data_IF_220227519773
#
_entry.id   IF_220227519773
#
_cell.length_a   1.000
_cell.length_b   1.000
_cell.length_c   1.000
_cell.angle_alpha   90.00
_cell.angle_beta   90.00
_cell.angle_gamma   90.00
#
_symmetry.space_group_name_H-M   'P 1'
#
loop_
_entity.id
_entity.type
_entity.pdbx_description
1 polymer ?
#
# COMPACT_ATOMS: atom_id res chain seq x y z
N UNK A 1 -13.41 -7.71 -7.51
CA UNK A 1 -14.25 -6.37 -8.09
C UNK A 1 -13.85 -5.63 -7.23
N UNK A 2 -13.95 -5.14 -5.83
CA UNK A 2 -14.06 -4.40 -5.20
C UNK A 2 -12.71 -3.77 -5.21
N UNK A 3 -11.30 -4.07 -5.37
CA UNK A 3 -10.31 -3.60 -6.04
C UNK A 3 -10.10 -2.77 -7.31
N UNK A 4 -10.58 -2.98 -8.46
CA UNK A 4 -10.88 -2.79 -9.47
C UNK A 4 -11.57 -1.22 -9.52
N UNK A 5 -13.19 -1.47 -8.67
CA UNK A 5 -14.13 -0.53 -8.59
C UNK A 5 -13.10 0.96 -7.94
N UNK A 6 -12.16 1.03 -6.84
CA UNK A 6 -11.69 1.54 -6.47
C UNK A 6 -10.30 2.23 -7.25
N UNK A 7 -9.66 1.37 -8.45
CA UNK A 7 -8.81 1.77 -8.97
C UNK A 7 -9.87 2.73 -10.34
N UNK A 8 -10.92 2.15 -10.91
CA UNK A 8 -12.02 3.30 -11.74
C UNK A 8 -12.04 4.39 -10.94
N UNK A 9 -12.33 4.63 -9.79
CA UNK A 9 -13.62 5.49 -9.21
C UNK A 9 -12.08 6.92 -8.94
N UNK A 10 -10.89 6.82 -9.38
CA UNK A 10 -9.81 7.16 -9.28
C UNK A 10 -9.08 7.81 -10.86
N UNK A 11 -9.87 7.46 -11.59
CA UNK A 11 -9.13 7.44 -13.25
C UNK A 11 -10.70 8.13 -13.87
N UNK A 12 -10.25 9.04 -14.83
CA UNK A 12 -10.95 9.67 -16.26
C UNK A 12 -11.49 8.68 -17.42
N UNK A 13 -12.50 9.02 -17.41
CA UNK A 13 -12.92 8.13 -18.52
C UNK A 13 -12.23 7.33 -19.86
N UNK A 14 -11.64 8.47 -20.13
CA UNK A 14 -10.89 8.50 -21.31
C UNK A 14 -9.44 7.59 -20.78
N UNK A 15 -9.21 7.27 -19.85
CA UNK A 15 -7.69 6.14 -19.56
C UNK A 15 -7.81 4.97 -20.05
N UNK A 16 -7.30 4.63 -20.82
CA UNK A 16 -6.82 3.45 -21.65
C UNK A 16 -6.17 2.00 -21.14
N UNK A 17 -5.22 2.51 -20.22
CA UNK A 17 -4.19 1.78 -19.75
C UNK A 17 -4.76 0.58 -18.38
N UNK A 18 -4.77 -0.93 -19.03
CA UNK A 18 -5.60 -1.34 -17.89
C UNK A 18 -6.55 -1.74 -18.12
N UNK A 19 -7.77 -1.29 -18.89
CA UNK A 19 -8.83 -1.16 -19.09
C UNK A 19 -9.77 -2.65 -19.48
N UNK A 20 -8.83 -3.55 -20.08
CA UNK A 20 -9.39 -4.88 -20.21
C UNK A 20 -9.29 -5.38 -18.71
N UNK A 21 -8.74 -5.65 -17.71
CA UNK A 21 -8.63 -5.48 -16.14
C UNK A 21 -9.65 -4.86 -15.43
N UNK A 22 -9.25 -3.92 -15.43
CA UNK A 22 -10.06 -3.14 -14.51
C UNK A 22 -10.80 -2.00 -15.15
N UNK A 23 -11.87 -1.92 -16.21
CA UNK A 23 -12.47 -1.54 -17.09
C UNK A 23 -12.33 0.07 -16.93
N UNK A 24 -13.78 1.12 -17.32
CA UNK A 24 -13.53 2.01 -17.59
C UNK A 24 -13.44 2.91 -16.26
N UNK A 25 -12.91 4.72 -16.28
CA UNK A 25 -12.10 4.91 -15.12
C UNK A 25 -13.93 5.95 -14.85
N UNK A 26 -14.09 6.31 -13.48
CA UNK A 26 -15.36 6.47 -13.11
C UNK A 26 -15.36 8.12 -12.71
N UNK A 27 -13.95 8.75 -12.26
CA UNK A 27 -13.00 9.75 -11.97
C UNK A 27 -14.33 11.07 -13.10
N UNK A 28 -15.69 11.84 -12.36
CA UNK A 28 -15.88 12.73 -13.04
C UNK A 28 -14.89 14.06 -13.09
N UNK A 29 -15.26 14.45 -13.76
CA UNK A 29 -14.93 15.79 -14.88
C UNK A 29 -15.61 17.15 -14.00
N UNK A 30 -14.89 18.25 -13.55
CA UNK A 30 -15.38 19.64 -12.80
C UNK A 30 -15.20 19.71 -11.28
N UNK A 31 -14.35 18.79 -10.59
CA UNK A 31 -13.95 19.61 -9.65
C UNK A 31 -12.74 19.39 -9.58
N UNK A 32 -11.92 19.49 -10.29
CA UNK A 32 -10.38 19.42 -9.73
C UNK A 32 -9.52 20.53 -9.80
N UNK A 33 -10.57 21.72 -10.07
CA UNK A 33 -9.41 22.97 -10.03
C UNK A 33 -8.83 22.96 -8.80
N UNK A 34 -9.78 23.06 -7.57
CA UNK A 34 -8.97 22.92 -6.09
C UNK A 34 -7.56 22.15 -6.18
N UNK A 35 -7.63 21.19 -6.86
CA UNK A 35 -6.26 20.37 -6.80
C UNK A 35 -5.37 20.51 -7.87
N UNK A 36 -5.92 21.01 -9.05
CA UNK A 36 -4.94 21.41 -10.22
C UNK A 36 -3.65 22.76 -9.13
N UNK A 37 -4.19 24.10 -8.88
CA UNK A 37 -3.97 25.15 -8.29
C UNK A 37 -3.30 24.49 -7.05
N UNK A 38 -3.37 23.26 -6.11
CA UNK A 38 -2.39 23.02 -5.29
C UNK A 38 -0.77 22.25 -6.19
N UNK A 39 -1.18 21.74 -7.21
CA UNK A 39 -0.51 21.08 -7.53
C UNK A 39 0.59 21.62 -8.96
N UNK A 40 -0.39 23.47 -9.09
CA UNK A 40 0.42 23.91 -9.82
C UNK A 40 0.35 23.23 -11.19
N UNK A 41 -0.31 22.78 -11.66
CA UNK A 41 -0.77 22.34 -13.08
C UNK A 41 -1.85 23.20 -13.76
N UNK A 42 -1.78 23.55 -15.01
CA UNK A 42 -3.08 23.40 -15.87
C UNK A 42 -4.49 22.17 -15.73
N UNK A 43 -5.55 22.56 -16.30
CA UNK A 43 -6.56 21.71 -15.95
C UNK A 43 -6.72 20.53 -17.01
N UNK A 44 -5.63 20.57 -18.02
CA UNK A 44 -5.68 19.75 -18.78
C UNK A 44 -4.69 18.74 -18.32
N UNK A 45 -3.08 19.22 -17.83
CA UNK A 45 -2.17 18.52 -17.71
C UNK A 45 -2.54 17.99 -16.16
N UNK A 46 -3.25 18.40 -15.08
CA UNK A 46 -3.91 17.76 -14.19
C UNK A 46 -4.80 16.22 -14.86
N UNK A 47 -5.26 16.53 -15.32
CA UNK A 47 -6.10 15.03 -15.87
C UNK A 47 -5.37 14.19 -16.22
N UNK A 48 -4.41 14.33 -17.08
CA UNK A 48 -3.15 13.42 -17.17
C UNK A 48 -2.61 12.93 -16.07
N UNK A 49 -1.61 13.87 -15.16
CA UNK A 49 -1.06 12.99 -14.11
C UNK A 49 -2.09 12.47 -13.21
N UNK A 50 -2.84 13.24 -12.89
CA UNK A 50 -3.82 12.89 -11.64
C UNK A 50 -4.60 10.86 -11.91
N UNK A 51 -3.58 10.09 -12.52
CA UNK A 51 -4.10 8.85 -12.49
C UNK A 51 -2.98 7.77 -11.69
N UNK A 52 -3.66 6.77 -11.59
CA UNK A 52 -2.68 6.06 -10.33
C UNK A 52 -1.41 5.15 -11.02
N UNK A 53 -0.40 5.37 -10.46
CA UNK A 53 1.02 4.85 -10.18
C UNK A 53 0.91 3.49 -9.69
N UNK A 54 1.24 2.66 -10.15
CA UNK A 54 2.48 2.56 -10.63
C UNK A 54 1.75 2.05 -12.50
N UNK A 55 0.31 2.26 -12.32
CA UNK A 55 -0.24 1.79 -13.45
C UNK A 55 0.00 2.73 -15.08
N UNK A 56 -0.01 4.11 -14.47
CA UNK A 56 0.54 4.84 -15.58
C UNK A 56 1.89 5.51 -14.98
N UNK A 57 2.94 5.41 -16.06
CA UNK A 57 4.13 5.97 -15.48
C UNK A 57 4.21 7.27 -15.08
N UNK A 58 3.10 8.30 -15.67
CA UNK A 58 3.91 9.60 -15.79
C UNK A 58 2.32 10.06 -14.67
N UNK A 59 1.79 9.01 -14.30
CA UNK A 59 0.61 9.20 -12.69
C UNK A 59 1.47 9.60 -11.20
N UNK A 60 0.20 10.22 -10.62
CA UNK A 60 1.10 11.15 -9.27
C UNK A 60 -0.29 10.25 -8.39
N UNK A 61 -0.86 9.42 -8.68
CA UNK A 61 -1.87 8.86 -7.62
C UNK A 61 -0.93 7.99 -6.61
N UNK A 62 -0.97 7.31 -5.84
CA UNK A 62 -0.15 6.13 -5.20
C UNK A 62 -1.73 5.79 -4.17
N UNK A 63 -1.85 4.41 -5.09
CA UNK A 63 -2.97 4.00 -4.08
C UNK A 63 -2.54 2.57 -3.18
N UNK A 64 -3.12 2.73 -2.06
CA UNK A 64 -2.51 1.94 -1.14
C UNK A 64 -3.87 1.20 -0.98
N UNK A 65 -4.02 -0.13 -0.13
CA UNK A 65 -4.68 -1.40 -0.13
C UNK A 65 -4.34 -1.65 1.63
N UNK A 66 -5.75 -1.50 2.05
CA UNK A 66 -5.96 -2.52 3.53
C UNK A 66 -6.11 -3.98 3.67
N UNK A 67 -5.66 -4.97 3.18
CA UNK A 67 -5.88 -6.18 3.37
C UNK A 67 -6.01 -7.09 4.56
N UNK A 68 -7.03 -6.53 5.78
CA UNK A 68 -7.14 -6.98 6.79
C UNK A 68 -7.82 -7.26 7.25
N UNK A 69 -8.84 -8.44 6.69
CA UNK A 69 -10.16 -9.40 7.04
C UNK A 69 -9.53 -10.77 6.25
N UNK A 70 -10.49 -11.92 7.13
CA UNK A 70 -9.84 -13.31 6.71
C UNK A 70 -10.63 -13.54 5.11
N UNK A 71 -11.25 -12.57 4.45
CA UNK A 71 -11.80 -12.36 2.74
C UNK A 71 -11.14 -12.14 2.37
N UNK A 72 -10.44 -11.30 2.29
CA UNK A 72 -9.01 -10.40 1.54
C UNK A 72 -7.59 -11.52 2.08
N UNK A 73 -7.78 -11.70 3.26
CA UNK A 73 -6.31 -13.09 2.94
C UNK A 73 -6.76 -14.27 2.07
N UNK A 74 -8.05 -14.60 1.39
CA UNK A 74 -8.69 -15.60 0.96
C UNK A 74 -8.12 -15.03 0.05
N UNK A 75 -8.54 -14.24 -0.95
CA UNK A 75 -8.47 -13.86 -2.06
C UNK A 75 -7.21 -12.86 -2.42
N UNK A 76 -6.32 -12.69 -1.84
CA UNK A 76 -5.33 -12.14 -1.83
C UNK A 76 -4.37 -12.18 -3.13
N UNK A 77 -4.67 -13.28 -3.52
CA UNK A 77 -3.84 -13.58 -4.97
C UNK A 77 -5.02 -12.98 -6.52
N UNK A 78 -6.07 -13.05 -5.87
CA UNK A 78 -6.85 -12.50 -7.05
C UNK A 78 -6.42 -10.69 -6.60
N UNK A 79 -6.52 -10.18 -5.90
CA UNK A 79 -5.95 -8.86 -5.50
C UNK A 79 -4.71 -8.19 -5.89
N UNK A 80 -4.23 -8.84 -5.95
CA UNK A 80 -2.63 -8.62 -6.08
C UNK A 80 -2.58 -8.26 -8.02
N UNK A 81 -3.51 -8.99 -8.28
CA UNK A 81 -3.45 -9.31 -9.80
C UNK A 81 -4.10 -7.91 -10.21
N UNK A 82 -4.59 -7.10 -9.47
CA UNK A 82 -5.33 -5.11 -9.96
C UNK A 82 -4.30 -4.62 -10.32
N UNK A 83 -4.24 -3.98 -11.15
CA UNK A 83 -3.05 -2.70 -11.63
C UNK A 83 -3.47 -1.61 -11.18
N UNK A 84 -2.52 -0.94 -10.67
CA UNK A 84 -2.90 0.73 -10.59
C UNK A 84 -2.44 0.55 -8.75
N UNK A 85 -2.65 -0.85 -8.24
CA UNK A 85 -2.34 -0.14 -6.30
C UNK A 85 -0.71 0.01 -6.32
N UNK A 86 0.23 0.24 -5.57
CA UNK A 86 1.37 0.75 -5.35
C UNK A 86 2.17 -0.36 -4.03
N UNK A 87 1.11 -0.19 -2.75
CA UNK A 87 1.46 -0.89 -1.70
C UNK A 87 0.40 -1.24 -0.80
N UNK A 88 0.11 -2.57 -0.23
CA UNK A 88 -0.84 -2.42 0.74
C UNK A 88 -0.34 -2.93 2.32
N UNK A 89 -1.25 -2.65 3.16
CA UNK A 89 -0.85 -3.17 4.91
C UNK A 89 -1.96 -4.09 4.61
N UNK A 90 -1.40 -5.12 6.12
CA UNK A 90 -1.81 -6.01 6.24
C UNK A 90 -2.89 -6.25 7.74
N UNK A 91 -2.94 -4.69 8.14
CA UNK A 91 -3.74 -4.11 8.90
C UNK A 91 -3.70 -5.44 10.74
N UNK A 92 -3.50 -5.32 11.23
CA UNK A 92 -2.97 -6.57 12.83
C UNK A 92 -3.64 -6.29 13.34
N UNK A 93 -4.34 -5.34 13.91
CA UNK A 93 -5.49 -4.70 14.70
C UNK A 93 -7.13 -5.72 14.03
N UNK A 94 -7.20 -5.41 12.81
CA UNK A 94 -8.22 -5.81 11.85
C UNK A 94 -8.04 -7.00 11.41
N UNK A 95 -7.04 -7.56 11.24
CA UNK A 95 -6.79 -8.64 10.42
C UNK A 95 -7.08 -10.11 12.13
N UNK A 96 -6.50 -9.36 13.12
CA UNK A 96 -6.96 -10.10 14.84
C UNK A 96 -8.47 -10.09 15.03
N UNK A 97 -8.70 -9.26 14.84
CA UNK A 97 -10.33 -9.71 14.90
C UNK A 97 -11.25 -10.27 14.18
N UNK A 98 -10.75 -10.12 12.97
CA UNK A 98 -11.21 -10.99 11.85
C UNK A 98 -11.27 -12.61 12.34
N UNK A 99 -9.82 -12.61 12.44
CA UNK A 99 -9.34 -14.32 12.93
C UNK A 99 -9.94 -14.51 14.67
N UNK A 100 -10.17 -13.82 14.93
CA UNK A 100 -10.58 -14.26 16.89
C UNK A 100 -9.49 -14.13 17.61
N UNK A 101 -8.75 -13.22 17.28
CA UNK A 101 -7.74 -12.40 18.15
C UNK A 101 -7.83 -11.22 18.48
N UNK A 102 -8.86 -10.29 19.24
CA UNK A 102 -8.95 -9.08 19.47
C UNK A 102 -8.39 -8.39 19.90
N UNK A 103 -7.36 -8.99 20.78
CA UNK A 103 -5.98 -8.12 21.31
C UNK A 103 -4.81 -8.24 20.36
N UNK A 104 -4.86 -8.97 19.32
CA UNK A 104 -3.30 -9.20 18.62
C UNK A 104 -2.73 -7.99 17.88
N UNK A 105 -3.11 -6.86 18.43
CA UNK A 105 -2.54 -5.54 17.77
C UNK A 105 -1.10 -5.70 16.92
N UNK A 106 -0.42 -5.93 18.65
CA UNK A 106 1.17 -5.78 18.21
C UNK A 106 1.97 -7.41 18.49
N UNK A 107 3.07 -7.29 17.58
CA UNK A 107 3.91 -8.53 18.47
C UNK A 107 4.46 -8.91 19.29
N UNK A 108 4.63 -9.68 20.22
CA UNK A 108 4.79 -10.92 18.98
C UNK A 108 3.01 -11.75 18.73
N UNK A 109 3.08 -12.11 17.52
CA UNK A 109 1.66 -12.46 17.25
C UNK A 109 1.25 -13.97 17.03
N UNK A 110 0.42 -14.58 17.71
CA UNK A 110 0.00 -16.02 17.56
C UNK A 110 0.32 -16.29 15.62
N UNK A 111 0.60 -17.67 15.71
CA UNK A 111 1.17 -18.21 14.56
C UNK A 111 0.27 -18.17 13.22
N UNK A 112 -0.97 -18.17 13.29
CA UNK A 112 -2.27 -17.80 12.48
C UNK A 112 -2.08 -16.40 11.81
N UNK A 113 -1.99 -15.86 13.02
CA UNK A 113 -1.61 -14.03 12.33
C UNK A 113 0.15 -13.73 11.56
N UNK A 114 1.00 -14.43 11.86
CA UNK A 114 1.98 -14.38 11.50
C UNK A 114 1.77 -15.09 9.82
N UNK A 115 1.33 -16.20 9.88
CA UNK A 115 1.16 -17.08 8.56
C UNK A 115 0.08 -15.71 7.60
N UNK A 116 -0.78 -14.96 8.13
CA UNK A 116 -1.97 -14.16 7.76
C UNK A 116 -0.87 -13.33 6.91
N UNK A 117 0.09 -12.29 7.95
CA UNK A 117 0.81 -11.50 7.51
C UNK A 117 2.18 -12.05 6.08
N UNK A 118 2.98 -13.15 6.24
CA UNK A 118 3.61 -13.63 5.80
C UNK A 118 2.94 -14.24 4.89
N UNK A 119 1.83 -14.48 3.93
CA UNK A 119 0.50 -14.74 2.65
C UNK A 119 0.92 -13.24 2.05
N UNK A 120 0.31 -12.59 2.95
CA UNK A 120 0.00 -11.10 2.05
C UNK A 120 1.33 -10.24 1.71
N UNK A 121 2.34 -10.26 2.61
CA UNK A 121 3.68 -9.73 2.25
C UNK A 121 4.37 -11.18 0.94
N UNK A 122 4.04 -11.96 0.89
CA UNK A 122 4.99 -12.71 -0.31
C UNK A 122 3.79 -12.83 -1.61
N UNK A 123 2.41 -12.28 -1.16
CA UNK A 123 1.52 -12.12 -2.43
C UNK A 123 2.40 -10.58 -3.21
N UNK A 124 2.46 -9.88 -2.31
CA UNK A 124 2.72 -8.20 -2.56
C UNK A 124 4.05 -8.30 -3.04
N UNK A 125 4.90 -8.96 -2.84
CA UNK A 125 6.43 -9.26 -3.07
C UNK A 125 6.41 -10.14 -4.68
N UNK A 126 5.68 -10.71 -4.96
CA UNK A 126 5.22 -11.03 -6.38
C UNK A 126 5.07 -10.55 -7.66
N UNK A 127 4.11 -9.17 -6.84
CA UNK A 127 3.82 -8.13 -7.99
C UNK A 127 4.51 -6.97 -7.95
N UNK A 128 6.01 -6.91 -7.19
CA UNK A 128 6.73 -6.05 -6.59
C UNK A 128 6.15 -4.60 -6.10
N UNK A 129 4.93 -4.71 -5.37
CA UNK A 129 4.36 -4.13 -4.66
C UNK A 129 4.86 -3.63 -3.10
N UNK A 130 4.36 -2.51 -2.80
CA UNK A 130 5.53 -2.73 -1.44
C UNK A 130 4.44 -2.78 -0.77
N UNK A 131 4.63 -3.60 0.80
CA UNK A 131 4.38 -4.16 1.91
C UNK A 131 4.53 -3.13 2.79
N UNK A 132 3.76 -2.37 3.37
CA UNK A 132 3.15 -1.72 4.46
C UNK A 132 3.32 -2.50 5.72
N UNK A 133 4.28 -2.60 6.41
CA UNK A 133 3.95 -3.25 7.97
C UNK A 133 5.11 -2.43 9.16
N UNK A 134 5.46 -3.10 10.24
CA UNK A 134 5.93 -3.13 11.30
C UNK A 134 6.32 -3.99 12.18
N UNK A 135 7.06 -4.16 13.16
CA UNK A 135 7.57 -4.74 14.23
C UNK A 135 7.89 -3.90 15.30
N UNK A 136 6.83 -3.92 16.01
CA UNK A 136 6.84 -3.28 17.07
C UNK A 136 7.37 -3.59 18.60
N UNK A 137 7.68 -5.01 18.88
CA UNK A 137 8.07 -5.82 19.90
C UNK A 137 8.77 -4.93 21.13
N UNK A 138 8.26 -5.08 22.10
CA UNK A 138 8.50 -4.35 23.29
C UNK A 138 9.62 -5.04 24.13
N UNK A 139 10.08 -5.98 23.63
CA UNK A 139 11.66 -6.52 23.88
C UNK A 139 12.74 -6.61 23.08
N UNK A 140 12.77 -5.45 22.16
CA UNK A 140 13.53 -5.11 21.05
C UNK A 140 13.62 -3.64 21.23
N UNK A 141 14.85 -3.19 20.67
CA UNK A 141 15.32 -1.73 20.74
C UNK A 141 14.92 -1.45 19.11
N UNK A 142 15.18 0.00 19.01
CA UNK A 142 14.72 0.68 18.11
C UNK A 142 15.12 0.34 16.81
N UNK A 143 16.36 -0.20 16.79
CA UNK A 143 17.56 -0.62 15.30
C UNK A 143 17.27 -2.26 15.04
N UNK A 144 17.06 -2.66 16.44
CA UNK A 144 16.28 -4.38 16.19
C UNK A 144 14.93 -4.57 16.07
N UNK A 145 14.06 -3.56 15.76
CA UNK A 145 12.69 -3.06 15.12
C UNK A 145 12.82 -3.31 13.79
N UNK A 146 13.20 -1.81 13.75
CA UNK A 146 13.72 -1.14 11.85
C UNK A 146 14.31 -2.57 11.27
N UNK A 147 15.48 -3.34 11.78
CA UNK A 147 16.41 -4.32 10.88
C UNK A 147 15.06 -5.78 10.97
N UNK A 148 14.22 -5.91 12.01
CA UNK A 148 13.75 -6.86 11.89
C UNK A 148 12.81 -6.79 10.61
N UNK A 149 12.43 -5.52 10.37
CA UNK A 149 11.32 -5.10 9.87
C UNK A 149 11.70 -5.12 8.37
N UNK A 150 12.89 -4.65 8.43
CA UNK A 150 13.33 -4.62 6.87
C UNK A 150 13.80 -5.75 6.79
N UNK A 151 14.51 -6.88 6.99
CA UNK A 151 15.34 -7.62 6.89
C UNK A 151 14.41 -9.28 7.26
N UNK A 152 13.37 -9.42 7.82
CA UNK A 152 12.77 -10.54 7.99
C UNK A 152 11.36 -10.18 7.60
N UNK A 153 10.47 -9.46 7.88
CA UNK A 153 9.22 -8.62 7.42
C UNK A 153 9.07 -8.61 6.05
N UNK A 154 10.52 -7.79 5.79
CA UNK A 154 10.74 -7.87 3.97
C UNK A 154 9.66 -5.84 3.98
N UNK A 155 9.41 -5.01 5.15
CA UNK A 155 8.63 -4.07 4.63
C UNK A 155 9.48 -3.41 3.62
N UNK A 156 8.39 -2.35 2.57
CA UNK A 156 8.96 -1.47 2.11
C UNK A 156 8.56 0.17 2.37
N UNK A 157 7.66 0.12 3.35
CA UNK A 157 6.64 0.96 4.17
C UNK A 157 6.85 0.64 5.69
N UNK A 158 7.00 1.36 6.50
CA UNK A 158 6.35 1.85 7.84
C UNK A 158 5.76 2.83 8.36
N UNK A 159 5.67 2.93 9.34
CA UNK A 159 5.38 3.98 10.42
C UNK A 159 6.73 4.08 10.91
N UNK A 160 6.95 5.70 11.12
CA UNK A 160 8.19 5.51 11.56
C UNK A 160 8.25 7.25 12.48
N UNK A 161 9.37 7.54 13.39
CA UNK A 161 9.78 8.39 14.22
C UNK A 161 11.06 9.18 12.87
N UNK A 162 11.49 10.20 13.37
CA UNK A 162 12.41 10.57 12.53
C UNK A 162 13.70 10.09 13.32
N UNK A 163 13.71 9.37 14.23
CA UNK A 163 14.93 8.68 14.62
C UNK A 163 14.95 7.09 14.17
N UNK A 164 13.62 6.61 13.57
CA UNK A 164 13.60 5.26 12.89
C UNK A 164 13.77 5.24 11.39
N UNK A 165 13.33 6.60 11.13
CA UNK A 165 13.43 6.66 9.35
C UNK A 165 14.87 7.12 9.39
N UNK A 166 15.58 7.62 9.99
CA UNK A 166 17.35 8.10 9.88
C UNK A 166 18.13 7.18 9.56
N UNK A 167 17.49 6.02 11.01
CA UNK A 167 18.40 4.96 11.17
C UNK A 167 18.16 4.11 9.74
N UNK A 168 16.96 3.62 9.25
CA UNK A 168 16.58 3.08 8.27
C UNK A 168 16.76 3.49 6.67
N UNK A 169 17.12 4.95 6.56
CA UNK A 169 18.07 5.61 5.39
C UNK A 169 18.92 5.38 5.38
N UNK A 170 19.70 5.21 6.60
CA UNK A 170 21.16 4.87 6.74
C UNK A 170 21.60 3.67 6.59
N UNK A 171 20.53 2.38 6.71
CA UNK A 171 20.88 1.04 6.71
C UNK A 171 20.56 0.49 5.35
N UNK A 172 19.32 1.30 4.62
CA UNK A 172 19.25 0.84 3.29
C UNK A 172 19.87 1.82 2.11
N UNK A 173 20.69 2.66 2.46
CA UNK A 173 21.77 3.35 1.59
C UNK A 173 20.74 4.32 0.87
N UNK A 174 19.51 4.75 1.09
CA UNK A 174 18.73 5.51 0.42
C UNK A 174 19.63 6.91 0.40
N UNK A 175 19.11 7.45 -0.48
CA UNK A 175 19.86 8.77 -1.32
C UNK A 175 18.67 10.10 -1.40
N UNK A 176 17.49 9.48 -1.65
CA UNK A 176 16.49 10.95 -1.61
C UNK A 176 16.68 11.57 -0.35
N UNK A 177 15.96 13.35 -1.40
CA UNK A 177 16.21 14.38 -0.68
C UNK A 177 14.95 14.08 0.28
N UNK A 178 15.63 14.89 1.98
CA UNK A 178 13.83 14.70 2.69
C UNK A 178 13.25 15.88 2.53
#
# INVERSE_FOLDING_TARGET
ESVKAFVQITRYPYQELGREIIGEGLRGQGGQRPANDIWGLSPAEYTQRADPWPLNPDGELILGLKIEDKYCLLNVDDIVEVPGIAFAEWGPGDMGMSLGFPDAHDPPYPQEMNDARDKIGAALARKGMGFYSSWADDNMTMEQRVDYSIDVVGVKMMGATEEWAAYGRKKTGRTMPV
#
